data_IF_085981256648
#
_entry.id   IF_085981256648
#
_cell.length_a   1.000
_cell.length_b   1.000
_cell.length_c   1.000
_cell.angle_alpha   90.00
_cell.angle_beta   90.00
_cell.angle_gamma   90.00
#
_symmetry.space_group_name_H-M   'P 1'
#
loop_
_entity.id
_entity.type
_entity.pdbx_description
1 polymer ?
#
# COMPACT_ATOMS: atom_id res chain seq x y z
N UNK A 1 6.98 -21.14 8.54
CA UNK A 1 6.27 -20.57 7.30
C UNK A 1 5.88 -19.02 7.33
N UNK A 2 5.95 -18.00 6.41
CA UNK A 2 6.01 -17.07 5.53
C UNK A 2 4.64 -16.60 6.24
N UNK A 3 3.88 -15.90 6.51
CA UNK A 3 2.42 -15.56 6.93
C UNK A 3 1.78 -15.18 6.19
N UNK A 4 2.60 -14.26 5.41
CA UNK A 4 2.02 -12.86 4.04
C UNK A 4 2.72 -12.96 2.84
N UNK A 5 2.59 -13.42 1.57
CA UNK A 5 3.17 -12.63 0.60
C UNK A 5 2.61 -11.22 -0.01
N UNK A 6 4.33 -10.48 0.08
CA UNK A 6 4.10 -9.16 -0.32
C UNK A 6 4.25 -8.88 -1.68
N UNK A 7 3.33 -8.48 -2.55
CA UNK A 7 3.74 -7.99 -4.34
C UNK A 7 4.15 -6.61 -4.12
N UNK A 8 5.50 -5.87 -4.89
CA UNK A 8 5.59 -4.69 -4.79
C UNK A 8 5.69 -4.46 -6.35
N UNK A 9 4.76 -3.37 -6.48
CA UNK A 9 4.07 -2.72 -7.55
C UNK A 9 4.45 -1.15 -7.97
N UNK A 10 5.34 -1.17 -8.48
CA UNK A 10 6.06 0.02 -9.18
C UNK A 10 5.06 0.77 -10.15
N UNK A 11 4.99 2.28 -10.28
CA UNK A 11 4.42 3.05 -11.27
C UNK A 11 4.41 2.07 -12.48
N UNK A 12 2.98 2.08 -13.07
CA UNK A 12 3.20 0.72 -14.12
C UNK A 12 2.94 1.80 -15.77
N UNK A 13 2.36 3.01 -15.84
CA UNK A 13 1.65 3.74 -16.54
C UNK A 13 2.70 5.23 -16.75
N UNK A 14 2.58 5.71 -17.85
CA UNK A 14 3.37 6.73 -18.33
C UNK A 14 2.68 7.88 -17.25
N UNK A 15 1.46 7.57 -17.00
CA UNK A 15 0.48 8.44 -16.93
C UNK A 15 0.94 8.78 -15.04
N UNK A 16 1.09 7.18 -14.17
CA UNK A 16 1.47 7.09 -12.67
C UNK A 16 2.92 7.70 -13.16
N UNK A 17 3.85 7.41 -13.87
CA UNK A 17 5.13 8.59 -13.52
C UNK A 17 4.79 9.94 -13.89
N UNK A 18 4.06 9.70 -14.98
CA UNK A 18 4.10 11.73 -15.04
C UNK A 18 3.65 12.33 -13.87
N UNK A 19 3.00 11.71 -12.87
CA UNK A 19 2.30 11.86 -12.21
C UNK A 19 3.58 12.64 -10.64
N UNK A 20 4.36 11.80 -11.11
CA UNK A 20 5.21 12.20 -10.04
C UNK A 20 6.16 12.94 -10.69
N UNK A 21 6.05 13.81 -11.46
CA UNK A 21 6.73 14.90 -12.57
C UNK A 21 8.04 14.67 -12.50
N UNK A 22 9.02 16.21 -12.26
CA UNK A 22 10.23 16.14 -12.36
C UNK A 22 10.47 15.98 -10.66
N UNK A 23 9.68 16.24 -9.83
CA UNK A 23 10.45 16.10 -8.61
C UNK A 23 11.25 15.15 -7.92
N UNK A 24 12.47 14.88 -8.27
CA UNK A 24 13.34 14.02 -7.62
C UNK A 24 12.69 13.51 -6.37
N UNK A 25 12.79 14.04 -5.55
CA UNK A 25 12.39 13.50 -4.02
C UNK A 25 11.30 12.88 -3.96
N UNK A 26 10.67 12.38 -4.82
CA UNK A 26 9.48 12.14 -4.84
C UNK A 26 10.02 10.03 -5.24
N UNK A 27 10.98 10.50 -6.41
CA UNK A 27 11.44 9.15 -6.78
C UNK A 27 12.70 8.49 -5.83
N UNK A 28 13.55 9.80 -4.91
CA UNK A 28 13.97 9.27 -3.60
C UNK A 28 13.24 8.41 -2.72
N UNK A 29 11.86 8.83 -2.42
CA UNK A 29 11.35 8.38 -1.58
C UNK A 29 10.79 7.23 -1.35
N UNK A 30 10.52 6.06 -2.58
CA UNK A 30 10.50 5.12 -3.59
C UNK A 30 11.25 4.17 -2.29
N UNK A 31 12.92 4.10 -2.49
CA UNK A 31 13.37 3.62 -1.83
C UNK A 31 13.85 3.17 -0.23
N UNK A 32 13.00 4.56 0.49
CA UNK A 32 13.02 4.86 1.30
C UNK A 32 11.63 4.41 2.24
N UNK A 33 11.00 4.11 1.34
CA UNK A 33 9.52 3.09 1.82
C UNK A 33 9.89 1.84 1.87
N UNK A 34 10.35 1.46 0.84
CA UNK A 34 11.17 -0.11 0.16
C UNK A 34 11.58 -0.67 1.20
N UNK A 35 12.85 0.49 2.02
CA UNK A 35 13.44 -0.12 3.35
C UNK A 35 13.10 0.12 4.78
N UNK A 36 12.09 1.06 4.66
CA UNK A 36 10.86 0.85 6.33
C UNK A 36 10.56 -0.48 6.01
N UNK A 37 9.38 -1.05 4.69
CA UNK A 37 9.37 -2.51 5.19
C UNK A 37 10.26 -3.51 5.76
N UNK A 38 11.18 -3.31 5.32
CA UNK A 38 12.59 -4.51 5.06
C UNK A 38 13.18 -4.44 7.18
N UNK A 39 12.68 -3.39 7.25
CA UNK A 39 13.42 -2.83 8.79
C UNK A 39 12.23 -3.02 9.76
N UNK A 40 11.26 -2.63 9.21
CA UNK A 40 10.08 -2.58 10.37
C UNK A 40 9.25 -4.14 10.65
N UNK A 41 9.24 -4.73 9.44
CA UNK A 41 8.64 -6.33 9.26
C UNK A 41 9.86 -7.22 9.93
N UNK A 42 9.68 -8.31 10.71
CA UNK A 42 10.47 -9.20 11.07
C UNK A 42 11.02 -10.30 9.72
N UNK A 43 12.31 -10.18 9.87
CA UNK A 43 12.54 -11.58 8.75
C UNK A 43 11.72 -12.65 8.76
N UNK A 44 11.26 -13.24 7.96
CA UNK A 44 10.35 -14.79 8.03
C UNK A 44 9.32 -15.01 8.12
N UNK A 45 8.84 -13.58 8.79
CA UNK A 45 7.13 -13.38 8.34
C UNK A 45 6.68 -13.24 7.33
N UNK A 46 7.10 -12.56 6.04
CA UNK A 46 6.53 -12.32 4.55
C UNK A 46 7.84 -13.02 3.85
N UNK A 47 7.19 -13.04 2.41
CA UNK A 47 8.03 -13.06 1.44
C UNK A 47 7.89 -11.69 0.55
N UNK A 48 8.44 -11.40 -0.26
CA UNK A 48 8.80 -9.87 -1.26
C UNK A 48 8.78 -10.50 -2.51
N UNK A 49 7.87 -9.98 -3.44
CA UNK A 49 7.69 -10.16 -5.13
C UNK A 49 7.58 -9.06 -5.49
N UNK A 50 8.47 -8.62 -6.47
CA UNK A 50 8.90 -8.17 -7.31
C UNK A 50 9.31 -8.42 -8.89
N UNK A 51 9.05 -7.43 -9.89
CA UNK A 51 8.94 -7.36 -11.15
C UNK A 51 10.32 -7.06 -11.75
N UNK A 52 11.26 -7.40 -12.25
CA UNK A 52 12.04 -6.71 -12.76
C UNK A 52 12.19 -5.70 -13.99
N UNK A 53 11.60 -6.37 -14.72
CA UNK A 53 10.80 -5.94 -16.35
C UNK A 53 10.11 -4.35 -15.46
N UNK A 54 9.16 -4.49 -14.69
CA UNK A 54 8.74 -3.52 -14.18
C UNK A 54 9.35 -2.07 -13.91
N UNK A 55 10.01 -2.51 -12.88
CA UNK A 55 11.74 -1.92 -11.81
C UNK A 55 12.16 -0.99 -13.27
N UNK A 56 12.95 -2.16 -14.45
CA UNK A 56 13.66 -1.26 -15.92
C UNK A 56 12.70 -0.31 -16.59
N UNK A 57 11.61 -0.58 -16.70
CA UNK A 57 10.77 0.06 -17.49
C UNK A 57 10.36 1.13 -16.52
N UNK A 58 9.81 1.24 -15.57
CA UNK A 58 9.71 2.31 -14.14
C UNK A 58 11.13 3.38 -14.17
N UNK A 59 12.46 2.97 -14.05
CA UNK A 59 13.54 3.58 -14.36
C UNK A 59 14.03 4.14 -15.65
N UNK A 60 14.01 3.86 -16.35
CA UNK A 60 13.55 4.24 -18.10
C UNK A 60 13.17 5.18 -18.03
N UNK A 61 11.64 5.09 -17.58
CA UNK A 61 10.83 6.10 -18.38
C UNK A 61 11.07 7.54 -17.17
N UNK A 62 11.65 7.14 -16.32
CA UNK A 62 11.66 8.03 -14.76
C UNK A 62 13.09 8.89 -15.37
N UNK A 63 13.85 8.28 -16.17
CA UNK A 63 14.98 8.82 -16.64
C UNK A 63 15.25 9.70 -17.70
N UNK A 64 14.01 9.65 -18.52
CA UNK A 64 13.53 10.68 -19.54
C UNK A 64 13.13 11.65 -18.85
N UNK A 65 11.75 11.58 -18.09
CA UNK A 65 11.12 12.80 -17.52
C UNK A 65 12.26 13.98 -16.74
N UNK A 66 13.12 13.06 -15.91
CA UNK A 66 14.21 13.90 -15.00
C UNK A 66 15.03 14.78 -15.73
N UNK A 67 15.58 14.32 -17.32
CA UNK A 67 16.43 14.53 -18.20
C UNK A 67 18.16 13.50 -17.14
N UNK A 68 17.62 12.31 -17.41
CA UNK A 68 18.84 11.45 -16.80
C UNK A 68 19.27 11.72 -15.35
N UNK A 69 19.15 12.70 -14.78
CA UNK A 69 19.46 12.80 -13.27
C UNK A 69 19.14 11.85 -12.02
N UNK A 70 20.04 11.05 -11.76
CA UNK A 70 20.24 10.36 -10.61
C UNK A 70 19.54 9.08 -10.39
N UNK A 71 18.72 8.25 -11.86
CA UNK A 71 17.66 7.57 -11.35
C UNK A 71 18.57 6.04 -11.85
N UNK A 72 19.83 5.75 -11.80
CA UNK A 72 20.52 5.05 -12.06
C UNK A 72 21.07 4.65 -10.66
N UNK A 73 20.92 5.03 -9.61
CA UNK A 73 21.20 5.13 -8.42
C UNK A 73 19.97 4.67 -7.67
N UNK A 74 18.70 5.07 -7.94
CA UNK A 74 17.83 4.97 -7.65
C UNK A 74 17.68 2.93 -7.82
N UNK A 75 17.96 3.19 -9.03
CA UNK A 75 17.70 1.17 -9.49
C UNK A 75 18.69 0.49 -8.82
N UNK A 76 19.77 0.84 -8.67
CA UNK A 76 20.88 0.16 -7.88
C UNK A 76 20.45 0.19 -6.11
N UNK A 77 20.13 1.09 -5.59
CA UNK A 77 19.30 0.91 -4.16
C UNK A 77 18.10 0.09 -4.12
N UNK A 78 17.17 -0.08 -5.04
CA UNK A 78 15.82 -1.17 -5.22
C UNK A 78 16.46 -2.35 -5.29
N UNK A 79 17.26 -2.76 -5.87
CA UNK A 79 17.87 -3.99 -6.39
C UNK A 79 18.78 -4.70 -5.43
N UNK A 80 19.62 -3.51 -4.54
CA UNK A 80 20.39 -3.87 -3.22
C UNK A 80 19.16 -4.47 -2.39
N UNK A 81 18.21 -3.41 -2.07
CA UNK A 81 17.33 -3.31 -1.30
C UNK A 81 16.44 -5.23 -1.32
N UNK A 82 15.97 -5.39 -2.80
CA UNK A 82 15.67 -6.61 -2.84
C UNK A 82 16.14 -7.81 -2.69
N UNK A 83 17.55 -7.52 -3.02
CA UNK A 83 18.95 -8.44 -3.02
C UNK A 83 18.30 -10.19 -2.88
N UNK A 84 18.62 -10.96 -2.64
CA UNK A 84 18.50 -12.35 -2.66
C UNK A 84 17.15 -12.74 -1.95
N UNK A 85 16.31 -11.78 -0.97
CA UNK A 85 15.48 -12.19 -0.40
C UNK A 85 13.68 -11.46 -0.68
N UNK A 86 14.08 -11.01 -2.05
CA UNK A 86 13.23 -11.09 -2.91
C UNK A 86 13.02 -11.66 -3.64
N UNK A 87 11.62 -12.46 -4.20
CA UNK A 87 11.39 -12.93 -5.54
C UNK A 87 11.42 -12.09 -6.56
N UNK A 88 12.33 -12.38 -7.58
CA UNK A 88 11.86 -11.78 -9.01
C UNK A 88 10.22 -12.69 -10.01
N UNK A 89 9.37 -12.15 -9.79
CA UNK A 89 8.48 -13.16 -10.93
C UNK A 89 8.71 -13.10 -12.51
N UNK A 90 9.00 -12.04 -12.55
CA UNK A 90 9.31 -11.60 -14.04
C UNK A 90 9.72 -12.85 -15.02
N UNK A 91 10.43 -13.42 -14.46
CA UNK A 91 10.72 -14.92 -15.24
C UNK A 91 10.51 -16.21 -14.59
N UNK A 92 8.63 -16.60 -14.39
CA UNK A 92 8.44 -16.98 -13.33
C UNK A 92 7.24 -17.93 -14.49
N UNK A 93 7.03 -19.21 -14.69
CA UNK A 93 6.00 -19.83 -15.59
C UNK A 93 4.87 -20.16 -14.45
N UNK A 94 4.43 -18.99 -13.74
CA UNK A 94 3.15 -19.04 -13.11
C UNK A 94 2.83 -16.95 -13.54
N UNK A 95 1.91 -16.44 -13.58
CA UNK A 95 0.12 -17.18 -13.25
C UNK A 95 -0.26 -18.38 -14.14
N UNK A 96 -1.62 -18.78 -14.03
CA UNK A 96 -1.40 -20.14 -15.36
C UNK A 96 -1.65 -18.97 -16.52
N UNK A 97 -1.47 -19.64 -17.78
CA UNK A 97 -1.77 -19.48 -19.09
C UNK A 97 -3.00 -19.01 -19.16
N UNK A 98 -4.38 -20.24 -18.62
CA UNK A 98 -5.58 -20.49 -19.03
C UNK A 98 -6.49 -19.69 -18.37
N UNK A 99 -5.74 -18.27 -17.69
CA UNK A 99 -6.93 -17.66 -17.02
C UNK A 99 -6.35 -15.94 -17.25
N UNK A 100 -7.48 -15.51 -17.63
CA UNK A 100 -7.19 -13.89 -17.66
C UNK A 100 -8.02 -13.10 -16.41
N UNK A 101 -7.24 -12.41 -15.74
CA UNK A 101 -7.67 -11.43 -14.64
C UNK A 101 -8.02 -10.24 -15.01
N UNK A 102 -9.54 -9.71 -14.63
CA UNK A 102 -9.96 -8.64 -14.96
C UNK A 102 -10.20 -8.03 -13.31
N UNK A 103 -9.79 -6.41 -13.33
CA UNK A 103 -9.73 -5.66 -12.53
C UNK A 103 -11.05 -4.98 -12.75
N UNK A 104 -12.10 -4.95 -11.07
CA UNK A 104 -13.43 -4.40 -11.56
C UNK A 104 -13.10 -3.01 -10.95
N UNK A 105 -13.62 -2.02 -11.52
CA UNK A 105 -14.14 -0.59 -11.21
C UNK A 105 -15.36 -0.13 -10.47
N UNK A 106 -15.71 -0.32 -9.19
CA UNK A 106 -17.52 -0.26 -9.03
C UNK A 106 -18.06 0.89 -9.10
N UNK A 107 -17.24 1.96 -9.29
CA UNK A 107 -17.51 3.43 -9.48
C UNK A 107 -18.11 3.61 -10.60
N UNK A 108 -17.06 3.04 -12.10
CA UNK A 108 -17.21 3.50 -12.91
C UNK A 108 -17.78 2.17 -13.56
N UNK A 109 -18.11 0.84 -13.09
CA UNK A 109 -18.95 -0.08 -13.70
C UNK A 109 -18.06 -1.00 -14.75
N UNK A 110 -17.16 -0.49 -14.55
CA UNK A 110 -15.78 -0.97 -16.05
C UNK A 110 -14.70 -2.11 -15.50
N UNK A 111 -14.55 -2.76 -16.25
CA UNK A 111 -13.32 -3.55 -16.06
C UNK A 111 -12.13 -3.47 -16.96
N UNK A 112 -10.96 -3.82 -16.40
CA UNK A 112 -9.97 -3.48 -17.19
C UNK A 112 -8.91 -5.04 -17.48
N UNK A 113 -8.36 -5.84 -18.45
CA UNK A 113 -7.46 -6.60 -18.53
C UNK A 113 -6.69 -6.38 -17.43
N UNK A 114 -5.84 -7.14 -16.43
CA UNK A 114 -4.39 -7.19 -16.02
C UNK A 114 -3.58 -8.39 -16.75
N UNK A 115 -2.79 -7.43 -17.54
CA UNK A 115 -1.38 -8.38 -17.90
C UNK A 115 -0.34 -8.26 -17.23
N UNK A 116 0.05 -7.36 -16.13
CA UNK A 116 0.95 -7.30 -15.50
C UNK A 116 0.91 -8.70 -14.64
N UNK A 117 2.86 -8.98 -14.38
CA UNK A 117 2.42 -10.60 -13.60
C UNK A 117 2.30 -10.14 -12.18
N UNK A 118 2.30 -9.34 -11.55
CA UNK A 118 2.31 -8.91 -10.39
C UNK A 118 0.94 -9.46 -9.62
N UNK A 119 -0.30 -8.68 -10.02
CA UNK A 119 -1.40 -8.51 -10.10
C UNK A 119 -1.85 -10.06 -10.15
N UNK A 120 -1.50 -10.52 -11.21
CA UNK A 120 -2.11 -12.28 -11.19
C UNK A 120 -1.12 -12.91 -10.27
N UNK A 121 -0.03 -12.85 -10.04
CA UNK A 121 0.42 -13.93 -8.70
C UNK A 121 -0.32 -13.55 -7.45
N UNK A 122 -0.32 -12.04 -7.73
CA UNK A 122 -0.95 -12.17 -6.21
C UNK A 122 -2.65 -12.37 -6.24
N UNK A 123 -2.97 -12.73 -7.11
CA UNK A 123 -4.54 -13.56 -7.24
C UNK A 123 -4.84 -14.63 -7.32
N UNK A 124 -3.64 -15.73 -7.90
CA UNK A 124 -3.51 -17.11 -7.83
C UNK A 124 -3.27 -17.69 -6.40
N UNK A 125 -2.27 -16.72 -5.38
CA UNK A 125 -1.76 -16.68 -4.23
C UNK A 125 -3.09 -16.63 -3.28
N UNK A 126 -4.04 -15.52 -3.25
CA UNK A 126 -5.15 -15.27 -2.41
C UNK A 126 -6.06 -16.28 -2.88
N UNK A 127 -6.09 -16.64 -3.97
CA UNK A 127 -7.39 -17.74 -3.87
C UNK A 127 -7.14 -19.13 -3.45
N UNK A 128 -5.41 -19.65 -3.37
CA UNK A 128 -5.07 -20.90 -2.64
C UNK A 128 -4.72 -20.53 -1.22
N UNK A 129 -5.73 -19.65 -0.68
CA UNK A 129 -5.73 -19.81 0.52
C UNK A 129 -4.81 -18.84 2.01
N UNK A 130 -3.60 -18.61 0.87
CA UNK A 130 -2.43 -17.71 1.72
C UNK A 130 -2.66 -16.23 1.58
N UNK A 131 -1.78 -15.46 2.51
CA UNK A 131 -2.88 -14.09 2.87
C UNK A 131 -1.52 -13.50 1.84
N UNK A 132 -1.68 -12.48 0.98
CA UNK A 132 -1.10 -11.47 0.03
C UNK A 132 -1.40 -10.03 0.33
N UNK A 133 -0.67 -9.68 -0.09
CA UNK A 133 -0.52 -7.67 0.00
C UNK A 133 0.24 -7.47 -1.15
N UNK A 134 -0.68 -6.28 -2.05
CA UNK A 134 0.39 -5.56 -2.91
C UNK A 134 0.19 -4.27 -2.06
N UNK A 135 1.47 -3.69 -2.25
CA UNK A 135 2.60 -2.19 -2.04
C UNK A 135 2.58 -1.72 -3.17
N UNK A 136 1.55 -0.86 -3.65
CA UNK A 136 2.15 0.06 -4.38
C UNK A 136 3.01 1.61 -4.42
N UNK A 137 4.14 1.79 -5.07
CA UNK A 137 4.79 2.81 -4.65
C UNK A 137 4.08 4.28 -5.55
N UNK A 138 3.15 3.94 -6.65
CA UNK A 138 2.38 5.04 -7.05
C UNK A 138 2.03 6.18 -6.21
N UNK A 139 2.01 7.36 -6.87
CA UNK A 139 1.84 8.62 -5.76
C UNK A 139 0.21 8.51 -5.35
N UNK A 140 -1.13 8.12 -6.02
CA UNK A 140 -1.92 8.50 -6.08
C UNK A 140 -2.32 7.02 -5.96
N UNK A 141 -3.59 6.72 -4.79
CA UNK A 141 -4.79 5.79 -5.40
C UNK A 141 -5.57 5.65 -6.32
N UNK A 142 -5.62 5.36 -6.82
CA UNK A 142 -6.96 5.69 -8.03
C UNK A 142 -8.31 4.90 -7.36
N UNK A 143 -8.00 3.85 -6.81
CA UNK A 143 -8.61 3.42 -6.42
C UNK A 143 -9.71 3.48 -4.88
N UNK A 144 -9.33 4.69 -4.29
CA UNK A 144 -9.39 4.82 -3.08
C UNK A 144 -10.53 4.25 -1.89
N UNK A 145 -9.53 2.27 -2.14
CA UNK A 145 -9.79 1.48 -1.43
C UNK A 145 -8.79 0.58 -1.24
N UNK A 146 -8.54 0.02 0.00
CA UNK A 146 -7.40 -0.63 0.88
C UNK A 146 -7.64 -2.29 0.05
N UNK A 147 -8.41 -2.42 -0.90
CA UNK A 147 -8.72 -3.69 -1.62
C UNK A 147 -8.56 -3.22 -3.08
N UNK A 148 -8.19 -4.78 -4.24
CA UNK A 148 -8.10 -4.44 -5.51
C UNK A 148 -8.91 -5.69 -5.14
N UNK A 149 -10.40 -5.54 -5.95
CA UNK A 149 -11.26 -6.06 -6.58
C UNK A 149 -10.74 -7.27 -8.17
N UNK A 150 -9.99 -7.92 -8.13
CA UNK A 150 -9.41 -9.11 -9.29
C UNK A 150 -10.70 -9.85 -9.57
N UNK A 151 -11.03 -10.70 -11.01
CA UNK A 151 -11.95 -11.23 -11.27
C UNK A 151 -10.85 -12.16 -12.18
N UNK A 152 -10.64 -13.74 -11.65
CA UNK A 152 -10.52 -14.78 -12.40
C UNK A 152 -11.28 -15.28 -13.26
N UNK A 153 -10.99 -15.26 -14.71
CA UNK A 153 -11.73 -16.47 -15.43
C UNK A 153 -11.03 -17.09 -15.92
N UNK A 154 -11.44 -18.46 -16.40
CA UNK A 154 -10.99 -19.40 -17.26
C UNK A 154 -10.98 -19.32 -18.57
N UNK A 155 -10.13 -19.40 -19.89
CA UNK A 155 -10.39 -18.96 -21.36
C UNK A 155 -10.90 -20.53 -21.77
N UNK A 156 -10.85 -21.69 -20.94
CA UNK A 156 -11.18 -22.87 -21.52
C UNK A 156 -11.94 -23.70 -21.02
N UNK A 157 -12.94 -23.31 -20.00
CA UNK A 157 -13.42 -23.87 -19.31
C UNK A 157 -14.96 -23.21 -18.41
N UNK A 158 -15.93 -24.02 -18.71
CA UNK A 158 -16.83 -23.03 -18.25
C UNK A 158 -17.08 -22.55 -16.30
N UNK A 159 -16.33 -23.28 -16.07
CA UNK A 159 -16.30 -22.53 -14.32
C UNK A 159 -16.64 -21.04 -14.46
N UNK A 160 -17.47 -20.61 -13.05
CA UNK A 160 -18.24 -19.58 -12.84
C UNK A 160 -16.96 -18.34 -12.27
N UNK A 161 -16.67 -17.32 -13.19
CA UNK A 161 -15.89 -16.42 -12.41
C UNK A 161 -15.22 -16.54 -10.67
N UNK A 162 -14.01 -16.27 -9.91
CA UNK A 162 -13.83 -16.24 -8.79
C UNK A 162 -13.60 -15.00 -8.48
N UNK A 163 -13.97 -14.22 -7.48
CA UNK A 163 -13.43 -12.79 -7.27
C UNK A 163 -12.34 -13.28 -6.02
N UNK A 164 -11.50 -12.37 -6.56
CA UNK A 164 -9.93 -12.02 -5.54
C UNK A 164 -9.98 -10.61 -4.74
N UNK A 165 -10.32 -10.56 -3.55
CA UNK A 165 -10.53 -9.14 -3.09
C UNK A 165 -8.99 -8.80 -2.37
N UNK A 166 -7.69 -8.19 -3.29
CA UNK A 166 -6.24 -8.41 -2.61
C UNK A 166 -6.35 -7.06 -1.92
N UNK A 167 -5.57 -7.09 -0.34
CA UNK A 167 -5.39 -5.77 0.10
C UNK A 167 -4.22 -5.17 -0.75
N UNK A 168 -4.60 -3.55 -0.74
CA UNK A 168 -3.76 -2.83 -1.61
C UNK A 168 -3.42 -1.97 -0.68
N UNK A 169 -2.36 -1.30 -1.17
CA UNK A 169 -1.34 -0.07 0.04
C UNK A 169 -0.72 0.77 -0.71
N UNK A 170 -1.13 2.12 -0.71
CA UNK A 170 -0.88 3.76 -1.02
C UNK A 170 -1.42 4.47 0.26
N UNK A 171 -0.30 4.57 0.81
CA UNK A 171 1.08 4.87 1.14
C UNK A 171 1.82 3.44 2.00
N UNK A 172 3.01 2.81 1.79
CA UNK A 172 3.44 1.82 2.92
C UNK A 172 3.27 1.76 4.52
N UNK A 173 2.88 2.87 4.59
CA UNK A 173 2.65 3.36 6.29
C UNK A 173 1.36 2.55 6.60
N UNK A 174 0.39 2.74 5.90
CA UNK A 174 -0.83 2.10 5.41
C UNK A 174 -0.79 0.28 5.90
N UNK A 175 0.27 0.12 4.55
CA UNK A 175 0.51 -1.39 4.91
C UNK A 175 0.85 -2.29 6.62
N UNK A 176 1.81 -1.21 6.97
CA UNK A 176 2.29 -1.31 8.18
C UNK A 176 1.34 -1.68 9.14
N UNK A 177 0.56 -0.33 9.16
CA UNK A 177 -0.71 -0.46 10.04
C UNK A 177 -1.80 -1.85 10.41
N UNK A 178 -1.71 -2.27 8.93
CA UNK A 178 -2.35 -3.38 8.36
C UNK A 178 -1.67 -4.42 8.73
N UNK A 179 -0.55 -4.75 8.95
CA UNK A 179 0.37 -6.01 9.02
C UNK A 179 0.31 -5.93 10.28
N UNK A 180 0.51 -5.10 11.33
CA UNK A 180 0.54 -5.35 13.17
C UNK A 180 -0.20 -5.51 13.02
N UNK A 181 -1.43 -5.00 12.69
CA UNK A 181 -2.81 -5.30 13.75
C UNK A 181 -3.36 -6.53 13.09
N UNK A 182 -3.15 -7.01 11.70
CA UNK A 182 -3.58 -8.28 11.27
C UNK A 182 -2.92 -9.66 12.00
N UNK A 183 -1.56 -9.05 11.72
CA UNK A 183 -0.33 -10.35 11.77
C UNK A 183 -0.21 -10.70 13.09
N UNK A 184 0.67 -9.47 13.74
CA UNK A 184 1.33 -9.60 14.90
C UNK A 184 0.32 -9.12 16.07
N UNK A 185 -0.76 -8.58 16.18
CA UNK A 185 -0.81 -8.29 17.62
C UNK A 185 -2.54 -8.48 18.25
N UNK A 186 -2.79 -9.48 17.41
CA UNK A 186 -4.46 -9.81 17.07
C UNK A 186 -5.17 -8.97 17.63
N UNK A 187 -5.08 -7.67 17.09
CA UNK A 187 -5.41 -6.46 17.79
C UNK A 187 -7.11 -6.18 17.27
N UNK A 188 -8.12 -6.30 18.01
CA UNK A 188 -9.57 -5.54 17.07
C UNK A 188 -10.05 -4.24 16.78
N UNK A 189 -8.75 -3.52 17.21
CA UNK A 189 -8.75 -1.73 16.53
C UNK A 189 -7.99 -1.76 15.05
N UNK A 190 -8.49 -1.37 13.82
CA UNK A 190 -8.05 -1.32 12.79
C UNK A 190 -8.59 0.05 12.37
N UNK A 191 -7.97 0.95 11.74
CA UNK A 191 -8.07 2.33 11.01
C UNK A 191 -8.79 1.80 9.60
N UNK A 192 -8.20 0.43 9.31
CA UNK A 192 -9.06 -0.61 7.82
C UNK A 192 -10.27 -0.81 8.09
N UNK A 193 -11.03 -0.99 9.84
CA UNK A 193 -12.27 -1.55 9.77
C UNK A 193 -13.64 -0.86 8.84
N UNK A 194 -14.06 -1.14 8.32
CA UNK A 194 -14.96 -0.41 6.91
C UNK A 194 -16.14 0.00 7.71
N UNK A 195 -16.25 -1.20 9.06
CA UNK A 195 -17.88 -0.75 9.48
C UNK A 195 -17.97 0.35 10.38
N UNK A 196 -16.60 0.80 11.20
CA UNK A 196 -16.32 1.70 11.80
C UNK A 196 -15.45 3.25 10.92
N UNK A 197 -14.62 2.88 10.38
CA UNK A 197 -13.85 4.04 9.75
C UNK A 197 -14.57 3.92 8.16
N UNK A 198 -14.20 5.24 8.07
CA UNK A 198 -15.02 5.80 6.33
C UNK A 198 -12.92 5.83 6.09
N UNK A 199 -12.56 5.57 4.74
CA UNK A 199 -11.08 5.98 4.10
C UNK A 199 -11.19 7.40 4.05
N UNK A 200 -10.42 8.04 3.73
CA UNK A 200 -10.59 9.86 3.29
C UNK A 200 -9.34 9.83 1.72
N UNK A 201 -9.43 10.51 0.96
CA UNK A 201 -8.03 10.66 0.08
C UNK A 201 -7.25 11.41 1.23
N UNK A 202 -7.42 12.08 1.57
CA UNK A 202 -6.28 12.87 2.79
C UNK A 202 -5.39 12.20 3.30
N UNK A 203 -3.93 12.71 3.15
CA UNK A 203 -2.86 12.56 3.90
C UNK A 203 -2.23 13.40 4.54
N UNK A 204 -2.09 13.11 6.22
CA UNK A 204 -0.80 13.85 6.82
C UNK A 204 0.22 13.86 6.34
N UNK A 205 0.59 15.56 5.98
CA UNK A 205 1.54 15.92 5.33
C UNK A 205 2.94 15.32 5.48
N UNK A 206 2.95 15.47 6.79
CA UNK A 206 4.41 15.34 7.33
C UNK A 206 5.14 13.74 7.45
N UNK A 207 4.45 13.05 7.55
CA UNK A 207 4.20 11.53 7.56
C UNK A 207 3.97 11.00 6.46
N UNK A 208 3.20 11.14 5.89
CA UNK A 208 2.39 10.42 4.96
C UNK A 208 1.48 9.85 5.21
N UNK A 209 0.66 9.58 6.25
CA UNK A 209 -0.14 8.90 6.85
C UNK A 209 -1.46 9.07 6.50
N UNK A 210 -2.09 7.81 5.78
CA UNK A 210 -3.84 7.74 5.47
C UNK A 210 -4.24 8.35 7.10
N UNK A 211 -5.59 9.84 6.61
CA UNK A 211 -6.10 9.80 7.38
C UNK A 211 -7.45 9.05 7.33
N UNK A 212 -8.55 8.58 8.15
CA UNK A 212 -9.54 8.15 8.10
C UNK A 212 -10.53 8.77 9.40
N UNK A 213 -11.76 8.75 8.47
CA UNK A 213 -12.80 9.21 9.60
C UNK A 213 -13.55 8.40 10.00
N UNK A 214 -13.76 8.75 11.55
CA UNK A 214 -14.91 7.38 12.25
C UNK A 214 -16.11 7.74 12.00
N UNK A 215 -16.78 7.22 11.72
CA UNK A 215 -18.38 7.32 11.24
C UNK A 215 -19.13 7.97 12.33
N UNK A 216 -18.99 7.47 13.60
CA UNK A 216 -20.18 7.65 14.87
C UNK A 216 -19.30 9.39 15.57
N UNK A 217 -18.52 9.28 15.35
CA UNK A 217 -17.89 10.79 15.91
C UNK A 217 -17.60 11.98 14.75
N UNK A 218 -17.45 11.44 13.31
CA UNK A 218 -16.60 12.20 12.50
C UNK A 218 -15.82 12.90 13.39
N UNK A 219 -14.87 12.01 13.52
CA UNK A 219 -13.47 12.34 14.20
C UNK A 219 -12.34 11.75 13.45
N UNK A 220 -11.15 12.40 13.17
CA UNK A 220 -10.40 12.30 11.87
C UNK A 220 -9.39 11.79 12.90
N UNK A 221 -8.34 10.38 12.42
CA UNK A 221 -7.32 9.75 12.92
C UNK A 221 -6.57 9.22 12.22
N UNK A 222 -5.21 9.21 12.27
CA UNK A 222 -4.28 8.54 11.43
C UNK A 222 -3.26 8.01 12.43
N UNK A 223 -2.49 6.73 12.01
CA UNK A 223 -1.59 6.20 12.23
C UNK A 223 -0.41 6.67 13.13
N UNK A 224 0.27 7.04 14.07
CA UNK A 224 1.80 7.39 14.21
C UNK A 224 2.48 6.57 14.90
N UNK A 225 3.28 6.34 14.44
CA UNK A 225 4.06 5.10 15.17
C UNK A 225 5.94 5.58 14.23
N UNK A 226 6.05 6.72 13.65
CA UNK A 226 7.33 7.30 13.82
C UNK A 226 8.31 8.14 14.49
N UNK A 227 8.37 7.88 15.74
CA UNK A 227 9.02 8.36 17.14
C UNK A 227 9.73 7.83 17.51
N UNK A 228 11.36 7.89 17.94
CA UNK A 228 12.47 7.21 18.33
C UNK A 228 12.15 7.30 19.90
N UNK A 229 11.22 7.90 20.18
CA UNK A 229 11.13 8.49 21.83
C UNK A 229 9.64 7.74 22.47
N UNK A 230 8.99 8.29 21.38
CA UNK A 230 7.40 7.65 21.84
C UNK A 230 6.80 6.74 21.01
N UNK A 231 5.68 5.67 21.93
CA UNK A 231 5.48 4.40 21.53
C UNK A 231 4.07 5.15 20.48
N UNK A 232 4.13 3.34 19.41
CA UNK A 232 3.15 3.70 18.83
C UNK A 232 1.72 4.13 19.01
N UNK A 233 0.81 4.92 18.56
CA UNK A 233 -0.45 5.45 19.18
C UNK A 233 -1.37 6.02 17.54
N UNK A 234 -2.37 6.16 17.72
CA UNK A 234 -3.21 7.22 16.95
C UNK A 234 -3.68 8.61 17.20
N UNK A 235 -3.57 9.28 16.45
CA UNK A 235 -3.55 10.97 16.32
C UNK A 235 -5.31 11.38 15.79
N UNK A 236 -5.86 11.86 17.00
CA UNK A 236 -7.27 11.85 17.00
C UNK A 236 -7.89 13.40 17.09
N UNK A 237 -8.49 13.70 15.95
CA UNK A 237 -8.78 15.18 15.78
C UNK A 237 -10.25 15.16 15.70
N UNK A 238 -10.85 16.33 15.92
CA UNK A 238 -12.23 16.75 15.57
C UNK A 238 -12.61 16.79 14.56
N UNK A 239 -14.25 16.66 14.43
CA UNK A 239 -14.40 17.30 12.49
C UNK A 239 -14.24 18.32 11.65
N UNK A 240 -13.46 19.52 13.10
CA UNK A 240 -13.42 20.49 12.35
C UNK A 240 -11.84 20.80 12.79
N UNK A 241 -11.08 19.69 12.60
CA UNK A 241 -9.19 19.67 12.77
C UNK A 241 -8.46 19.58 14.01
N UNK A 242 -9.17 20.11 14.88
CA UNK A 242 -8.16 20.59 15.84
C UNK A 242 -8.05 19.12 16.65
N UNK A 243 -6.78 18.68 17.04
CA UNK A 243 -6.70 17.82 17.65
C UNK A 243 -6.86 17.61 19.05
N UNK A 244 -7.46 16.30 19.48
CA UNK A 244 -8.45 15.72 20.60
C UNK A 244 -7.64 15.16 21.38
N UNK A 245 -6.90 14.72 21.04
CA UNK A 245 -5.66 13.52 21.87
C UNK A 245 -5.22 12.70 21.19
N UNK A 246 -4.43 11.68 22.19
CA UNK A 246 -3.92 10.32 21.29
C UNK A 246 -4.79 9.03 21.77
N UNK A 247 -4.97 8.09 20.91
CA UNK A 247 -5.52 6.99 21.93
C UNK A 247 -4.75 5.57 20.87
N UNK A 248 -5.09 4.97 22.29
CA UNK A 248 -3.67 3.61 22.29
C UNK A 248 -4.16 2.56 21.04
N UNK A 249 -3.50 1.17 21.03
CA UNK A 249 -3.45 0.69 20.03
C UNK A 249 -4.28 -0.14 19.86
N UNK A 250 -5.78 0.08 21.25
CA UNK A 250 -7.27 -0.66 21.47
C UNK A 250 -7.99 0.26 21.10
N UNK A 251 -7.32 1.45 20.59
CA UNK A 251 -8.03 2.73 20.21
C UNK A 251 -9.00 3.71 20.97
N UNK A 252 -8.38 3.35 22.20
CA UNK A 252 -8.62 4.06 23.78
C UNK A 252 -8.04 5.65 23.77
N UNK A 253 -8.86 6.69 22.71
CA UNK A 253 -8.63 8.07 23.31
C UNK A 253 -8.24 8.37 24.93
N UNK A 254 -7.05 8.78 24.64
CA UNK A 254 -6.29 9.68 25.91
C UNK A 254 -6.53 11.39 25.85
N UNK A 255 -7.86 11.99 25.80
CA UNK A 255 -8.17 13.62 25.61
C UNK A 255 -7.12 14.77 26.47
N UNK A 256 -6.15 13.91 27.46
CA UNK A 256 -5.72 14.41 28.43
C UNK A 256 -4.46 14.59 27.87
N UNK A 257 -3.67 13.76 26.19
CA UNK A 257 -2.65 14.65 25.26
C UNK A 257 -3.00 15.52 24.28
N UNK A 258 -3.80 16.31 24.38
CA UNK A 258 -4.16 16.91 23.51
C UNK A 258 -3.18 17.64 23.27
N UNK A 259 -2.90 18.10 22.35
CA UNK A 259 -2.21 19.34 22.02
C UNK A 259 -2.47 20.29 20.90
N UNK A 260 -2.37 21.50 21.03
CA UNK A 260 -2.71 22.73 20.69
C UNK A 260 -2.60 23.05 19.46
N UNK A 261 -0.54 22.94 19.06
CA UNK A 261 -0.29 23.27 18.12
C UNK A 261 -0.41 21.96 17.26
N UNK A 262 -1.06 21.07 17.19
CA UNK A 262 -1.35 19.89 16.35
C UNK A 262 -2.53 19.85 15.81
N UNK A 263 -2.73 19.99 14.19
CA UNK A 263 -4.07 20.78 13.85
C UNK A 263 -3.84 20.02 11.85
N UNK A 264 -5.07 19.41 11.73
CA UNK A 264 -5.40 18.86 9.90
C UNK A 264 -6.56 19.78 9.62
N UNK A 265 -6.73 21.19 9.89
CA UNK A 265 -7.55 21.91 9.15
C UNK A 265 -7.04 22.16 7.39
N UNK A 266 -5.77 22.46 7.60
CA UNK A 266 -5.62 22.59 6.03
C UNK A 266 -5.58 21.62 5.14
N UNK A 267 -6.06 20.39 5.73
CA UNK A 267 -5.81 18.93 5.45
C UNK A 267 -7.25 18.47 4.94
N UNK A 268 -8.39 18.93 6.01
CA UNK A 268 -9.36 17.78 5.77
C UNK A 268 -10.73 18.51 4.33
#
# INVERSE_FOLDING_TARGET
>A
MPRIDIFLLFPQTEEEILRLGDNLDLYKDIPRQLASIIQLIKNGEYKLFYDSENITAFCKQAAILCDGRYLDNIRGQLLYLLGKKALDVAHKNNPNPSHDYYQWFSDTTSVIIKTDILHRYAAENKLSGNDSAIISFSYEDPWNRDIIPLIQESRYNDTLPQICNIPYFNPVGTFIEWYKSKILDNRTFSLTDITRFERTNKLYEKSKRRIYKERSTNRYWYYDFFHSDNKEHYEVFDNTGNHVGEADMNGVLDETKKDKTKSIKGII
#
